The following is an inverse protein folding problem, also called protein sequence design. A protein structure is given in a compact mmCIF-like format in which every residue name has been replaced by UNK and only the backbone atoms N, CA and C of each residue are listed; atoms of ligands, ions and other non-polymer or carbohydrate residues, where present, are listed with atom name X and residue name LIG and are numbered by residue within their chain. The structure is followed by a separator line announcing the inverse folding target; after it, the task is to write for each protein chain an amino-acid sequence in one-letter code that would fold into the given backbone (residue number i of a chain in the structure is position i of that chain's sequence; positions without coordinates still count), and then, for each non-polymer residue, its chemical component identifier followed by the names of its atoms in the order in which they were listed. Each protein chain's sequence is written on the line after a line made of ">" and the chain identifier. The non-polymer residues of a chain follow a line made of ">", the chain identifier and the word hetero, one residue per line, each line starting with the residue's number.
data_IF_443900083160
#
_entry.id   IF_443900083160
#
_cell.length_a   1.000
_cell.length_b   1.000
_cell.length_c   1.000
_cell.angle_alpha   90.00
_cell.angle_beta   90.00
_cell.angle_gamma   90.00
#
_symmetry.space_group_name_H-M   'P 1'
#
loop_
_entity.id
_entity.type
_entity.pdbx_description
1 polymer ?
#
# COMPACT_ATOMS: atom_id res chain seq x y z
N UNK A 1 0.63 7.56 4.66
CA UNK A 1 -0.11 8.48 5.52
C UNK A 1 0.25 9.32 6.87
N UNK A 2 1.04 10.22 6.65
CA UNK A 2 0.97 10.52 8.20
C UNK A 2 0.36 12.17 8.51
N UNK A 3 0.13 12.19 9.74
CA UNK A 3 -0.92 13.29 9.94
C UNK A 3 -0.61 14.24 10.93
N UNK A 4 -0.47 15.57 10.91
CA UNK A 4 0.05 16.45 11.61
C UNK A 4 -1.10 16.86 12.22
N UNK A 5 -1.26 16.85 13.88
CA UNK A 5 -2.42 17.35 15.21
C UNK A 5 -2.56 18.86 14.51
N UNK A 6 -3.44 19.45 14.12
CA UNK A 6 -4.02 21.13 14.08
C UNK A 6 -5.19 21.07 15.45
N UNK A 7 -5.14 21.76 15.83
CA UNK A 7 -6.42 22.62 16.84
C UNK A 7 -7.31 22.70 15.95
N UNK A 8 -8.35 22.39 16.00
CA UNK A 8 -9.61 22.24 15.25
C UNK A 8 -10.17 23.49 16.11
N UNK A 9 -10.75 24.49 15.63
CA UNK A 9 -11.31 25.55 16.08
C UNK A 9 -12.96 24.83 16.50
N UNK A 10 -13.80 24.03 16.01
CA UNK A 10 -14.41 23.23 16.95
C UNK A 10 -14.29 22.61 17.88
N UNK A 11 -15.07 23.04 19.67
CA UNK A 11 -14.69 22.55 20.61
C UNK A 11 -15.38 21.05 20.81
N UNK A 12 -16.11 20.49 20.20
CA UNK A 12 -16.28 18.54 20.17
C UNK A 12 -15.50 18.19 19.74
N UNK A 13 -14.25 18.48 18.79
CA UNK A 13 -13.61 18.14 18.01
C UNK A 13 -12.23 17.64 18.73
N UNK A 14 -11.82 16.87 19.41
CA UNK A 14 -10.54 16.55 20.67
C UNK A 14 -9.84 15.81 19.03
N UNK A 15 -7.82 16.56 19.58
CA UNK A 15 -7.06 16.21 18.97
C UNK A 15 -6.94 14.67 19.25
N UNK A 16 -6.30 14.07 18.22
CA UNK A 16 -5.91 12.78 18.56
C UNK A 16 -4.43 12.56 19.55
N UNK A 17 -4.49 11.65 19.97
CA UNK A 17 -3.62 11.32 20.94
C UNK A 17 -2.58 10.49 20.69
N UNK A 18 -1.38 9.86 20.69
CA UNK A 18 -0.44 8.75 20.72
C UNK A 18 -1.13 7.54 21.30
N UNK A 19 -1.01 6.25 20.73
CA UNK A 19 -1.61 4.83 21.75
C UNK A 19 -3.10 5.54 21.76
N UNK A 20 -3.59 5.99 21.21
CA UNK A 20 -5.35 5.52 21.17
C UNK A 20 -5.66 4.63 20.28
N UNK A 21 -6.94 4.17 20.27
CA UNK A 21 -7.43 3.67 19.58
C UNK A 21 -8.53 3.66 18.98
N UNK A 22 -8.74 3.69 17.24
CA UNK A 22 -9.91 3.97 16.82
C UNK A 22 -10.22 3.01 16.00
N UNK A 23 -11.39 2.49 15.47
CA UNK A 23 -11.57 1.99 14.39
C UNK A 23 -11.99 2.74 12.62
N UNK A 24 -11.33 2.37 11.62
CA UNK A 24 -10.94 2.77 10.23
C UNK A 24 -12.51 1.68 9.54
N UNK A 25 -13.34 2.50 9.53
CA UNK A 25 -14.87 1.54 9.02
C UNK A 25 -15.48 2.26 7.93
N UNK A 26 -14.76 2.56 6.70
CA UNK A 26 -15.52 2.70 5.49
C UNK A 26 -16.41 1.75 5.41
N UNK A 27 -17.74 2.17 4.98
CA UNK A 27 -18.96 1.19 4.20
C UNK A 27 -20.23 1.54 3.54
N UNK A 28 -20.89 1.03 2.63
CA UNK A 28 -21.75 1.37 1.52
C UNK A 28 -22.97 0.30 1.57
N UNK A 29 -24.31 0.80 1.83
CA UNK A 29 -25.50 -0.26 2.39
C UNK A 29 -26.36 0.82 1.16
N UNK A 30 -26.99 -0.27 0.43
CA UNK A 30 -28.20 -0.37 -0.87
C UNK A 30 -29.19 -1.01 -0.45
N UNK A 31 -30.13 -0.40 0.09
CA UNK A 31 -31.20 -0.50 0.56
C UNK A 31 -32.17 -1.83 -0.26
N UNK A 32 -32.72 -2.61 0.53
CA UNK A 32 -33.17 -4.22 -0.26
C UNK A 32 -31.69 -5.00 -1.15
N UNK A 33 -30.85 -4.32 -0.81
CA UNK A 33 -29.83 -5.92 -1.74
C UNK A 33 -28.83 -5.87 -0.82
N UNK A 34 -27.91 -5.27 -0.34
CA UNK A 34 -26.68 -5.56 0.30
C UNK A 34 -26.08 -4.51 0.81
N UNK A 35 -24.44 -4.57 1.74
CA UNK A 35 -24.30 -3.37 2.21
C UNK A 35 -23.14 -4.44 2.49
N UNK A 36 -21.62 -3.42 2.91
CA UNK A 36 -20.30 -3.56 2.68
C UNK A 36 -20.24 -2.64 3.75
N UNK A 37 -18.33 -2.91 4.72
CA UNK A 37 -18.20 -2.30 5.67
C UNK A 37 -16.90 -3.34 5.67
N UNK A 38 -15.86 -2.55 5.86
CA UNK A 38 -14.46 -3.01 5.81
C UNK A 38 -14.00 -2.11 6.89
N UNK A 39 -13.74 -2.89 8.35
CA UNK A 39 -13.15 -2.63 9.55
C UNK A 39 -12.14 -3.07 10.27
N UNK A 40 -11.21 -2.02 10.32
CA UNK A 40 -9.76 -2.21 11.09
C UNK A 40 -9.29 -1.36 12.45
N UNK A 41 -9.60 -1.76 13.37
CA UNK A 41 -8.50 -1.26 14.90
C UNK A 41 -7.48 -0.48 14.02
N UNK A 42 -7.07 0.52 14.45
CA UNK A 42 -5.54 1.55 14.05
C UNK A 42 -5.56 1.86 15.48
N UNK A 43 -4.32 2.26 15.93
CA UNK A 43 -3.68 2.86 16.87
C UNK A 43 -3.29 3.83 16.27
N UNK A 44 -2.56 5.12 17.02
CA UNK A 44 -2.14 6.02 16.95
C UNK A 44 0.06 6.31 17.02
N UNK A 45 0.22 6.20 16.05
CA UNK A 45 1.55 5.80 16.61
C UNK A 45 2.71 6.96 15.91
N UNK A 46 3.44 7.44 17.49
CA UNK A 46 4.61 8.67 16.06
C UNK A 46 5.18 7.97 15.27
N UNK A 47 5.43 8.73 14.26
CA UNK A 47 5.70 8.85 13.29
C UNK A 47 7.03 9.86 12.97
N UNK A 48 8.14 9.60 12.30
CA UNK A 48 9.10 10.73 11.81
C UNK A 48 9.79 10.84 10.79
N UNK A 49 8.95 11.89 9.81
CA UNK A 49 8.89 12.09 8.12
C UNK A 49 10.45 12.17 7.88
N UNK A 50 10.58 11.50 6.93
CA UNK A 50 12.44 11.94 6.33
C UNK A 50 13.09 12.94 5.78
N UNK A 51 11.76 13.79 5.41
CA UNK A 51 12.36 15.61 5.28
C UNK A 51 11.49 16.34 6.69
N UNK A 52 12.44 16.83 8.01
CA UNK A 52 11.91 17.38 8.64
C UNK A 52 12.23 18.89 8.43
N UNK A 53 10.53 19.83 8.97
CA UNK A 53 10.76 21.01 9.37
C UNK A 53 10.93 20.94 10.55
N UNK A 54 11.64 21.85 10.83
CA UNK A 54 11.78 21.63 12.85
C UNK A 54 10.89 22.12 13.21
N UNK A 55 10.65 21.56 14.30
CA UNK A 55 9.72 21.67 15.83
C UNK A 55 8.35 20.89 15.64
N UNK A 56 8.07 20.02 14.29
CA UNK A 56 6.53 19.29 14.33
C UNK A 56 6.92 18.19 14.48
N UNK A 57 5.28 17.57 14.87
CA UNK A 57 5.72 15.96 15.30
C UNK A 57 4.53 15.86 14.66
N UNK A 58 4.59 14.20 14.09
CA UNK A 58 3.84 13.59 12.94
C UNK A 58 3.46 12.09 13.69
N UNK A 59 2.50 11.78 13.30
CA UNK A 59 1.59 10.49 13.54
C UNK A 59 1.15 9.56 12.38
N UNK A 60 1.38 8.20 12.35
CA UNK A 60 0.97 7.57 11.83
C UNK A 60 -0.46 6.51 12.16
N UNK A 61 -1.30 6.13 11.36
CA UNK A 61 -1.84 4.89 12.31
C UNK A 61 -1.28 3.32 11.89
N UNK A 62 -1.67 2.32 12.80
CA UNK A 62 -0.75 1.55 12.66
C UNK A 62 -2.24 -0.01 12.98
N UNK A 63 -2.53 -0.41 11.87
CA UNK A 63 -3.42 -1.48 12.11
C UNK A 63 -2.76 -2.67 13.52
N UNK A 64 -3.97 -3.27 13.82
CA UNK A 64 -4.00 -3.96 15.07
C UNK A 64 -4.51 -5.41 14.13
N UNK A 65 -5.93 -5.00 13.98
CA UNK A 65 -6.58 -6.15 13.35
C UNK A 65 -6.11 -6.95 12.10
N UNK A 66 -5.15 -8.05 12.30
CA UNK A 66 -4.97 -8.47 10.99
C UNK A 66 -5.84 -9.62 10.63
N UNK A 67 -7.07 -9.33 9.44
CA UNK A 67 -7.76 -10.24 8.75
C UNK A 67 -7.51 -9.78 7.07
N UNK A 68 -7.33 -11.14 6.61
CA UNK A 68 -7.38 -11.01 5.01
C UNK A 68 -8.32 -10.10 4.53
N UNK A 69 -8.31 -9.14 3.21
CA UNK A 69 -9.70 -8.73 2.63
C UNK A 69 -9.85 -9.78 1.27
N UNK A 70 -11.32 -10.09 1.53
CA UNK A 70 -12.17 -11.03 0.09
C UNK A 70 -11.53 -10.46 -1.26
N UNK A 71 -10.59 -11.45 -1.37
CA UNK A 71 -10.29 -10.91 -2.74
C UNK A 71 -10.97 -11.02 -4.00
N UNK A 72 -12.02 -11.93 -3.53
CA UNK A 72 -13.44 -12.11 -4.89
C UNK A 72 -13.97 -10.98 -4.98
N UNK A 73 -14.31 -9.83 -3.92
CA UNK A 73 -14.80 -8.56 -3.96
C UNK A 73 -14.06 -7.47 -4.47
N UNK A 74 -12.71 -7.62 -4.69
CA UNK A 74 -11.79 -6.78 -5.34
C UNK A 74 -11.93 -6.29 -6.39
N UNK A 75 -12.68 -5.38 -7.11
CA UNK A 75 -12.45 -4.75 -8.73
C UNK A 75 -10.98 -4.33 -8.46
N UNK A 76 -9.92 -4.96 -9.17
CA UNK A 76 -8.26 -4.85 -8.89
C UNK A 76 -8.15 -3.80 -10.24
N UNK A 77 -8.89 -4.23 -11.01
CA UNK A 77 -9.30 -2.40 -12.12
C UNK A 77 -9.04 -1.45 -11.41
N UNK A 78 -10.24 -1.07 -10.38
CA UNK A 78 -9.96 0.25 -9.89
C UNK A 78 -8.66 0.80 -8.53
N UNK A 79 -7.92 0.01 -8.71
CA UNK A 79 -6.59 -0.03 -7.75
C UNK A 79 -5.40 0.53 -8.42
N UNK A 80 -5.00 1.52 -8.09
CA UNK A 80 -3.86 2.37 -8.48
C UNK A 80 -2.50 1.11 -8.05
N UNK A 81 -1.33 1.69 -8.55
CA UNK A 81 0.08 0.93 -8.56
C UNK A 81 0.11 1.24 -6.37
N UNK A 82 0.06 2.05 -5.98
CA UNK A 82 0.18 2.68 -4.47
C UNK A 82 -0.66 1.54 -3.81
N UNK A 83 -2.07 1.56 -4.18
CA UNK A 83 -3.45 0.82 -3.38
C UNK A 83 -2.90 -0.70 -3.33
N UNK A 84 -2.04 -1.47 -4.56
CA UNK A 84 -2.05 -2.43 -4.62
C UNK A 84 -0.95 -2.70 -3.77
N UNK A 85 0.42 -1.89 -4.07
CA UNK A 85 1.74 -2.15 -2.67
C UNK A 85 0.89 -2.13 -1.64
N UNK A 86 0.20 -1.39 -1.29
CA UNK A 86 -0.53 -1.33 0.42
C UNK A 86 -1.13 -2.35 0.42
N UNK A 87 -1.97 -3.00 -0.61
CA UNK A 87 -2.96 -4.27 -0.38
C UNK A 87 -1.71 -5.35 -0.17
N UNK A 88 -0.86 -5.41 -0.97
CA UNK A 88 0.42 -6.70 -0.98
C UNK A 88 1.24 -6.38 0.57
N UNK A 89 1.64 -5.25 1.11
CA UNK A 89 2.52 -5.29 2.22
C UNK A 89 1.51 -5.87 3.84
N UNK A 90 0.35 -5.29 3.48
CA UNK A 90 -1.30 -5.28 4.73
C UNK A 90 -0.79 -7.26 4.43
N UNK A 91 -1.16 -7.49 3.48
CA UNK A 91 -1.23 -9.31 3.37
C UNK A 91 -0.05 -9.94 3.90
N UNK A 92 1.09 -9.53 3.62
CA UNK A 92 2.23 -9.90 4.22
C UNK A 92 2.58 -9.66 5.64
N UNK A 93 1.99 -8.24 6.36
CA UNK A 93 1.98 -8.39 7.45
C UNK A 93 1.00 -9.30 7.75
N UNK A 94 -0.51 -9.74 7.88
CA UNK A 94 -1.32 -10.42 7.97
C UNK A 94 -0.83 -11.91 8.46
N UNK A 95 0.15 -12.06 7.35
CA UNK A 95 0.75 -13.67 7.35
C UNK A 95 1.77 -13.63 8.50
N UNK A 96 2.86 -12.41 8.02
CA UNK A 96 3.68 -12.33 9.62
C UNK A 96 2.98 -12.45 11.09
N UNK A 97 2.10 -12.14 11.20
CA UNK A 97 1.47 -11.62 12.47
C UNK A 97 0.64 -13.39 12.99
N UNK A 98 0.00 -13.51 11.87
CA UNK A 98 -0.79 -14.74 12.17
C UNK A 98 -1.06 -16.09 12.08
N UNK A 99 -0.10 -16.55 11.02
CA UNK A 99 0.83 -17.72 10.62
C UNK A 99 1.20 -18.47 11.88
N UNK A 100 2.09 -18.09 12.86
CA UNK A 100 2.41 -18.22 13.78
C UNK A 100 1.41 -18.82 14.93
N UNK A 101 0.61 -18.30 15.30
CA UNK A 101 -0.64 -18.64 16.07
C UNK A 101 -1.73 -19.71 15.40
N UNK A 102 -1.33 -20.06 14.37
CA UNK A 102 -2.14 -21.11 13.56
C UNK A 102 -1.31 -22.43 13.26
N UNK A 103 -0.45 -22.37 14.47
CA UNK A 103 0.72 -23.91 14.53
C UNK A 103 -0.34 -24.74 14.39
N UNK A 104 -0.14 -25.87 13.79
CA UNK A 104 -0.53 -27.47 13.57
C UNK A 104 -2.12 -26.87 13.04
N UNK A 105 -2.62 -26.35 12.99
CA UNK A 105 -3.69 -26.31 11.77
C UNK A 105 -3.22 -25.88 10.63
N UNK A 106 -3.06 -26.94 9.25
CA UNK A 106 -2.75 -26.87 8.14
C UNK A 106 -4.18 -26.70 7.36
N UNK A 107 -5.19 -26.30 7.72
CA UNK A 107 -6.83 -26.16 7.21
C UNK A 107 -6.23 -24.78 6.92
N UNK A 108 -6.37 -23.58 8.19
CA UNK A 108 -6.12 -22.51 8.73
C UNK A 108 -4.88 -22.21 7.80
N UNK A 109 -3.90 -22.72 7.47
CA UNK A 109 -2.55 -21.90 7.13
C UNK A 109 -3.12 -22.12 5.58
N UNK A 110 -3.47 -23.40 4.90
CA UNK A 110 -3.59 -22.82 3.80
C UNK A 110 -5.11 -21.91 3.33
N UNK A 111 -6.04 -22.07 4.10
CA UNK A 111 -7.01 -20.72 3.85
C UNK A 111 -6.27 -19.42 3.91
N UNK A 112 -5.40 -19.55 5.07
CA UNK A 112 -4.71 -17.48 5.20
C UNK A 112 -3.82 -17.53 3.89
N UNK A 113 -2.99 -18.56 3.40
CA UNK A 113 -2.02 -18.06 2.33
C UNK A 113 -2.98 -17.96 1.27
N UNK A 114 -3.78 -18.87 0.71
CA UNK A 114 -5.30 -18.69 -0.62
C UNK A 114 -5.67 -17.68 -0.43
N UNK A 115 -5.85 -16.65 1.02
CA UNK A 115 -6.50 -15.48 1.07
C UNK A 115 -5.22 -14.13 0.84
N UNK A 116 -4.20 -14.28 1.07
CA UNK A 116 -2.93 -13.12 1.13
C UNK A 116 -2.09 -13.27 0.01
N UNK A 117 -2.65 -13.81 -0.75
CA UNK A 117 -2.04 -13.48 -1.96
C UNK A 117 -1.43 -12.50 -3.02
N UNK A 118 -0.25 -12.33 -3.58
CA UNK A 118 0.09 -10.93 -4.20
C UNK A 118 -0.89 -10.73 -4.99
N UNK A 119 -1.20 -9.56 -5.44
CA UNK A 119 -1.70 -9.06 -6.12
C UNK A 119 -0.52 -8.49 -7.26
N UNK A 120 -0.90 -8.68 -8.65
CA UNK A 120 -0.06 -8.22 -9.99
C UNK A 120 -1.00 -7.04 -10.83
N UNK A 121 -0.27 -5.88 -11.06
CA UNK A 121 -0.98 -5.21 -11.65
C UNK A 121 -0.67 -5.91 -13.31
N UNK A 122 -1.49 -5.88 -14.14
CA UNK A 122 -1.12 -6.11 -14.95
C UNK A 122 -1.05 -4.97 -15.68
N UNK A 123 0.56 -4.48 -16.32
CA UNK A 123 1.49 -3.88 -16.97
C UNK A 123 0.59 -3.07 -18.34
N UNK A 124 0.31 -2.32 -18.16
CA UNK A 124 -0.38 -1.48 -18.95
C UNK A 124 0.84 -1.00 -20.13
N UNK A 125 0.66 -1.19 -21.51
CA UNK A 125 1.38 -1.59 -22.59
C UNK A 125 2.51 0.02 -22.64
N UNK A 126 1.81 1.35 -21.71
CA UNK A 126 2.66 1.88 -21.59
C UNK A 126 4.22 1.92 -20.95
N UNK A 127 4.30 1.00 -20.23
CA UNK A 127 5.12 0.56 -18.70
C UNK A 127 6.30 -0.21 -19.65
N UNK A 128 5.93 -1.02 -20.50
CA UNK A 128 6.79 -1.54 -21.45
C UNK A 128 7.54 -0.83 -22.69
N UNK A 129 6.81 0.09 -23.02
CA UNK A 129 7.56 1.13 -23.76
C UNK A 129 8.81 1.86 -23.23
N UNK A 130 8.52 2.64 -22.06
CA UNK A 130 9.54 3.07 -20.80
C UNK A 130 10.94 1.95 -20.47
N UNK A 131 10.36 0.46 -20.21
CA UNK A 131 11.24 0.06 -19.85
C UNK A 131 12.25 -0.71 -21.18
N UNK A 132 11.86 -0.76 -22.42
CA UNK A 132 12.27 -0.63 -23.45
C UNK A 132 12.98 0.47 -24.50
N UNK A 133 12.88 1.62 -23.60
CA UNK A 133 14.38 2.61 -23.92
C UNK A 133 15.31 2.42 -23.13
N UNK A 134 15.98 1.48 -23.67
CA UNK A 134 17.61 1.36 -23.34
C UNK A 134 18.70 2.48 -24.72
N UNK A 135 19.45 3.49 -23.85
CA UNK A 135 19.77 4.26 -24.53
C UNK A 135 20.74 2.91 -25.20
N UNK A 136 20.70 3.38 -27.10
CA UNK A 136 21.73 3.05 -27.77
C UNK A 136 23.42 2.77 -27.53
N UNK A 137 23.68 2.50 -26.50
CA UNK A 137 25.05 2.60 -26.33
C UNK A 137 26.10 2.74 -27.59
N UNK A 138 25.29 1.69 -28.07
CA UNK A 138 26.02 1.27 -29.71
C UNK A 138 26.34 1.94 -30.83
N UNK A 139 25.44 3.30 -31.06
CA UNK A 139 25.40 4.13 -31.82
C UNK A 139 26.68 5.26 -32.09
N UNK A 140 27.60 5.41 -30.42
CA UNK A 140 28.77 6.59 -31.00
C UNK A 140 29.99 5.85 -31.03
N UNK A 141 29.70 4.47 -31.67
CA UNK A 141 30.91 3.86 -32.18
C UNK A 141 30.77 3.94 -33.64
N UNK A 142 30.01 3.94 -34.30
CA UNK A 142 29.86 3.92 -35.70
C UNK A 142 29.90 5.44 -36.43
N UNK A 143 30.22 6.69 -35.60
CA UNK A 143 30.78 8.03 -36.57
C UNK A 143 31.82 8.55 -36.64
N UNK A 144 32.57 7.76 -35.61
CA UNK A 144 34.31 7.54 -35.56
C UNK A 144 34.99 7.00 -36.31
N UNK A 145 34.34 6.27 -37.37
CA UNK A 145 35.08 5.67 -38.42
C UNK A 145 35.31 6.15 -39.82
N UNK A 146 34.43 6.96 -39.74
CA UNK A 146 34.40 7.67 -41.28
C UNK A 146 34.87 8.73 -41.40
N UNK A 147 35.56 9.68 -40.43
CA UNK A 147 36.02 10.97 -40.79
C UNK A 147 37.79 10.88 -40.86
N UNK A 148 38.01 9.57 -40.46
CA UNK A 148 39.57 9.18 -40.20
C UNK A 148 40.17 8.94 -42.01
N UNK A 149 39.56 8.69 -43.44
CA UNK A 149 39.89 8.52 -44.20
C UNK A 149 40.12 9.72 -45.71
N UNK A 150 39.84 11.01 -45.30
CA UNK A 150 40.16 12.21 -45.46
C UNK A 150 40.70 13.22 -44.95
N UNK A 151 42.23 12.57 -44.72
CA UNK A 151 43.52 13.82 -44.57
C UNK A 151 44.43 13.12 -44.07
#
# INVERSE_FOLDING_TARGET
>A
DSIALTTSSNPSIQPIYPYQFYSDEPGYYEDGKFGIRLETIVMVNPYTPKYLTANEQFYEFKPITFVPFETNLIDHSLLNAKQVNWLNNYNAETRYHILPLLAGDQRAINWLNSRTQEVRLESTNRDLASQMYIPSIFSLAFLALFIGQIY
#
